data_IF_684171313193
#
_entry.id   IF_684171313193
#
_cell.length_a   1.000
_cell.length_b   1.000
_cell.length_c   1.000
_cell.angle_alpha   90.00
_cell.angle_beta   90.00
_cell.angle_gamma   90.00
#
_symmetry.space_group_name_H-M   'P 1'
#
loop_
_entity.id
_entity.type
_entity.pdbx_description
1 polymer ?
#
# COMPACT_ATOMS: atom_id res chain seq x y z
N UNK A 1 -22.80 -18.84 14.51
CA UNK A 1 -22.10 -19.51 13.52
C UNK A 1 -21.69 -18.45 12.95
N UNK A 2 -20.40 -17.88 13.85
CA UNK A 2 -19.61 -16.03 13.63
C UNK A 2 -18.40 -16.62 13.48
N UNK A 3 -17.76 -16.97 12.17
CA UNK A 3 -16.53 -16.42 11.46
C UNK A 3 -16.13 -15.34 11.58
N UNK A 4 -15.69 -14.84 12.78
CA UNK A 4 -15.08 -13.56 12.86
C UNK A 4 -13.45 -14.02 12.26
N UNK A 5 -13.42 -14.34 11.35
CA UNK A 5 -12.13 -14.11 10.58
C UNK A 5 -11.24 -13.49 10.91
N UNK A 6 -10.07 -13.19 12.03
CA UNK A 6 -9.49 -12.50 12.31
C UNK A 6 -8.57 -11.39 10.89
N UNK A 7 -9.49 -9.93 10.61
CA UNK A 7 -9.55 -9.17 9.42
C UNK A 7 -8.81 -8.64 10.28
N UNK A 8 -6.80 -8.65 9.71
CA UNK A 8 -5.95 -7.73 9.84
C UNK A 8 -6.36 -6.12 9.33
N UNK A 9 -6.26 -5.00 10.00
CA UNK A 9 -6.81 -3.83 9.33
C UNK A 9 -6.18 -3.56 8.13
N UNK A 10 -6.72 -3.40 7.35
CA UNK A 10 -6.90 -3.18 6.29
C UNK A 10 -6.74 -1.30 5.47
N UNK A 11 -5.71 -0.83 5.39
CA UNK A 11 -5.93 0.53 5.51
C UNK A 11 -5.57 0.59 3.70
N UNK A 12 -6.01 1.83 3.37
CA UNK A 12 -6.23 1.93 1.57
C UNK A 12 -5.83 3.68 1.82
N UNK A 13 -4.89 4.38 0.75
CA UNK A 13 -4.77 5.53 0.73
C UNK A 13 -4.26 6.00 -0.59
N UNK A 14 -4.82 7.44 -1.29
CA UNK A 14 -3.97 7.86 -2.34
C UNK A 14 -2.70 8.61 -2.41
N UNK A 15 -1.64 7.92 -3.28
CA UNK A 15 -0.63 8.86 -3.51
C UNK A 15 -0.20 9.16 -4.73
N UNK A 16 -0.37 10.69 -4.90
CA UNK A 16 0.52 11.01 -6.03
C UNK A 16 1.79 10.46 -6.86
N UNK A 17 1.36 10.37 -8.41
CA UNK A 17 2.14 9.52 -9.12
C UNK A 17 3.49 10.45 -9.17
N UNK A 18 3.48 11.34 -8.94
CA UNK A 18 4.96 12.32 -8.85
C UNK A 18 6.22 11.57 -7.57
N UNK A 19 5.14 11.03 -6.39
CA UNK A 19 5.43 11.12 -4.84
C UNK A 19 6.18 9.70 -4.84
N UNK A 20 5.27 9.00 -5.57
CA UNK A 20 4.90 7.43 -5.44
C UNK A 20 6.90 6.64 -5.76
N UNK A 21 7.68 7.47 -6.59
CA UNK A 21 8.41 6.62 -6.82
C UNK A 21 9.71 6.74 -5.69
N UNK A 22 9.66 7.96 -4.44
CA UNK A 22 9.92 8.29 -3.50
C UNK A 22 10.01 7.16 -2.20
N UNK A 23 8.46 6.53 -2.42
CA UNK A 23 8.29 5.87 -1.25
C UNK A 23 9.04 4.20 -1.87
N UNK A 24 8.44 3.71 -3.06
CA UNK A 24 9.12 2.55 -3.40
C UNK A 24 10.88 2.36 -3.06
N UNK A 25 11.18 3.80 -3.55
CA UNK A 25 12.52 4.04 -3.81
C UNK A 25 13.45 3.33 -4.47
N UNK A 26 14.55 3.02 -4.49
CA UNK A 26 15.69 2.25 -5.66
C UNK A 26 15.56 1.17 -5.83
N UNK A 27 14.95 0.33 -6.63
CA UNK A 27 14.36 -0.89 -6.68
C UNK A 27 13.60 -1.69 -5.55
N UNK A 28 12.49 -0.62 -4.98
CA UNK A 28 11.90 -1.41 -4.01
C UNK A 28 12.63 -1.26 -2.79
N UNK A 29 13.50 -0.93 -2.66
CA UNK A 29 14.43 -0.97 -1.49
C UNK A 29 13.84 0.02 -0.42
N UNK A 30 13.36 0.97 -0.38
CA UNK A 30 12.24 1.50 0.73
C UNK A 30 11.10 1.33 1.27
N UNK A 31 10.22 0.68 0.04
CA UNK A 31 9.15 0.59 0.82
C UNK A 31 9.02 -1.15 1.49
N UNK A 32 10.28 -1.72 1.05
CA UNK A 32 10.24 -3.35 1.35
C UNK A 32 11.16 -2.92 3.26
N UNK A 33 12.29 -2.07 3.35
CA UNK A 33 12.68 -1.56 4.62
C UNK A 33 11.38 -0.99 5.51
N UNK A 34 10.56 -0.44 4.84
CA UNK A 34 9.73 0.31 5.78
C UNK A 34 8.59 -0.53 5.86
N UNK A 35 8.11 -1.51 5.26
CA UNK A 35 7.06 -2.95 5.52
C UNK A 35 7.82 -3.55 6.68
N UNK A 36 9.14 -4.13 6.27
CA UNK A 36 9.88 -4.87 7.81
C UNK A 36 10.39 -3.88 8.55
N UNK A 37 10.25 -2.87 8.84
CA UNK A 37 10.48 -2.10 10.05
C UNK A 37 8.94 -2.27 11.25
N UNK A 38 8.27 -1.74 10.16
CA UNK A 38 6.68 -1.83 11.04
C UNK A 38 5.34 -2.82 10.59
N UNK A 39 6.17 -3.89 10.73
CA UNK A 39 5.92 -5.17 10.70
C UNK A 39 4.21 -5.13 9.71
N UNK A 40 4.36 -4.48 8.92
CA UNK A 40 3.01 -4.29 7.30
C UNK A 40 3.29 -4.58 6.32
N UNK A 41 2.38 -5.33 5.49
CA UNK A 41 2.41 -5.63 4.13
C UNK A 41 2.12 -4.57 3.38
N UNK A 42 2.67 -3.96 2.78
CA UNK A 42 2.30 -2.46 1.70
C UNK A 42 2.47 -3.01 0.48
N UNK A 43 1.28 -2.76 -0.45
CA UNK A 43 1.44 -2.58 -1.68
C UNK A 43 0.86 -1.65 -2.32
N UNK A 44 1.36 -1.00 -3.49
CA UNK A 44 0.68 0.06 -4.34
C UNK A 44 0.14 -1.36 -5.34
N UNK A 45 -1.09 -0.63 -5.94
CA UNK A 45 -2.09 -0.35 -6.92
C UNK A 45 -2.71 0.76 -7.95
N UNK A 46 -2.73 0.38 -9.25
CA UNK A 46 -3.25 1.49 -9.84
C UNK A 46 -4.85 1.84 -9.64
N UNK A 47 -5.11 3.24 -9.58
CA UNK A 47 -6.50 3.66 -9.28
C UNK A 47 -7.45 2.94 -10.07
N UNK A 48 -8.33 2.44 -9.55
CA UNK A 48 -9.56 1.71 -10.29
C UNK A 48 -10.25 2.71 -11.08
N UNK A 49 -9.98 4.17 -11.24
CA UNK A 49 -10.81 5.38 -12.16
C UNK A 49 -9.94 5.33 -12.89
N UNK A 50 -10.03 5.28 -13.85
CA UNK A 50 -9.17 5.34 -15.65
C UNK A 50 -8.29 7.47 -15.22
N UNK A 51 -9.24 8.20 -15.05
CA UNK A 51 -8.81 9.60 -14.78
C UNK A 51 -8.26 9.78 -13.37
N UNK A 52 -7.73 8.77 -12.02
CA UNK A 52 -7.22 8.91 -11.24
C UNK A 52 -6.27 8.21 -11.75
N UNK A 53 -5.79 7.12 -12.15
CA UNK A 53 -4.67 6.46 -12.91
C UNK A 53 -3.83 7.32 -13.23
N UNK A 54 -3.16 8.39 -14.07
CA UNK A 54 -2.52 9.02 -14.48
C UNK A 54 -2.48 10.38 -13.24
N UNK A 55 -2.64 10.53 -12.22
CA UNK A 55 -2.70 11.50 -10.83
C UNK A 55 -2.13 10.77 -9.81
N UNK A 56 -2.90 9.44 -9.95
CA UNK A 56 -2.42 8.70 -8.19
C UNK A 56 -2.55 7.42 -8.47
N UNK A 57 -1.84 6.22 -7.11
CA UNK A 57 -1.60 5.38 -7.31
C UNK A 57 -2.64 4.95 -5.57
N UNK A 58 -2.93 3.70 -5.30
CA UNK A 58 -3.45 3.46 -3.89
C UNK A 58 -2.19 2.15 -3.10
N UNK A 59 -2.19 2.83 -2.14
CA UNK A 59 -1.40 2.00 -1.64
C UNK A 59 -2.08 1.43 -0.16
N UNK A 60 -2.18 0.01 -0.19
CA UNK A 60 -2.71 -0.94 0.66
C UNK A 60 -1.88 -1.13 2.10
N UNK A 61 -2.03 -0.39 2.81
CA UNK A 61 -1.27 -1.14 4.11
C UNK A 61 -2.22 -2.20 5.09
N UNK A 62 -1.89 -2.98 5.16
CA UNK A 62 -2.15 -4.41 6.14
C UNK A 62 -1.13 -4.97 7.40
N UNK A 63 -1.68 -5.03 8.25
CA UNK A 63 -0.65 -5.77 9.22
C UNK A 63 -0.18 -7.40 8.90
N UNK A 64 1.08 -7.12 9.68
CA UNK A 64 1.18 -9.10 9.31
C UNK A 64 0.67 -9.55 10.76
N UNK A 65 0.28 -10.68 10.90
CA UNK A 65 -0.08 -11.22 12.14
C UNK A 65 1.35 -11.42 12.42
#
# INVERSE_FOLDING_TARGET
MDEAGDVLPMYEFEIPNTLVGLIIGIKGKTIKELSTRTDVRMLIRQHHTPEKVDTHQICQCGGLA
#
